data_IF_605693178056
#
_entry.id   IF_605693178056
#
_cell.length_a   1.000
_cell.length_b   1.000
_cell.length_c   1.000
_cell.angle_alpha   90.00
_cell.angle_beta   90.00
_cell.angle_gamma   90.00
#
_symmetry.space_group_name_H-M   'P 1'
#
loop_
_entity.id
_entity.type
_entity.pdbx_description
1 polymer ?
#
# COMPACT_ATOMS: atom_id res chain seq x y z
N UNK A 1 -8.14 -61.77 -0.48
CA UNK A 1 -8.18 -60.12 -1.78
C UNK A 1 -8.94 -60.03 -1.84
N UNK A 2 -9.75 -58.44 -0.94
CA UNK A 2 -10.72 -58.16 -1.93
C UNK A 2 -10.34 -56.59 -1.87
N UNK A 3 -10.04 -56.06 -3.37
CA UNK A 3 -10.14 -54.36 -3.87
C UNK A 3 -10.76 -53.73 -3.44
N UNK A 4 -9.97 -52.38 -2.47
CA UNK A 4 -10.71 -51.47 -2.23
C UNK A 4 -9.66 -50.25 -3.73
N UNK A 5 -11.44 -49.98 -4.14
CA UNK A 5 -11.27 -48.94 -4.98
C UNK A 5 -11.40 -47.37 -4.14
N UNK A 6 -10.05 -46.58 -4.01
CA UNK A 6 -10.30 -45.13 -3.57
C UNK A 6 -10.97 -44.40 -4.29
N UNK A 7 -12.09 -43.72 -3.91
CA UNK A 7 -12.72 -43.05 -4.47
C UNK A 7 -12.41 -41.44 -4.01
N UNK A 8 -11.46 -41.49 -5.08
CA UNK A 8 -11.42 -39.44 -4.65
C UNK A 8 -12.68 -38.88 -4.71
N UNK A 9 -13.47 -38.09 -3.89
CA UNK A 9 -14.10 -37.35 -3.72
C UNK A 9 -13.99 -35.67 -3.79
N UNK A 10 -13.67 -35.32 -5.24
CA UNK A 10 -13.61 -33.63 -5.40
C UNK A 10 -14.62 -33.17 -4.46
N UNK A 11 -14.90 -32.72 -3.84
CA UNK A 11 -15.91 -31.41 -3.18
C UNK A 11 -15.49 -30.50 -4.24
N UNK A 12 -16.50 -30.44 -5.09
CA UNK A 12 -16.93 -29.51 -5.79
C UNK A 12 -17.93 -28.51 -5.14
N UNK A 13 -17.55 -27.54 -4.47
CA UNK A 13 -18.27 -26.50 -3.98
C UNK A 13 -19.23 -25.80 -5.03
N UNK A 14 -20.58 -25.66 -4.64
CA UNK A 14 -21.67 -25.32 -5.63
C UNK A 14 -21.09 -24.01 -5.97
N UNK A 15 -20.72 -23.82 -7.30
CA UNK A 15 -20.63 -22.16 -7.90
C UNK A 15 -21.82 -21.90 -7.27
N UNK A 16 -22.15 -20.60 -7.93
CA UNK A 16 -23.58 -19.41 -7.77
C UNK A 16 -23.79 -19.85 -9.24
N UNK A 17 -25.15 -19.59 -9.41
CA UNK A 17 -25.33 -20.02 -10.85
C UNK A 17 -25.12 -18.73 -11.85
N UNK A 18 -23.94 -17.53 -11.30
CA UNK A 18 -23.54 -15.95 -11.89
C UNK A 18 -21.88 -17.08 -11.81
N UNK A 19 -21.29 -17.50 -10.98
CA UNK A 19 -19.83 -17.55 -11.28
C UNK A 19 -19.38 -17.64 -12.48
N UNK A 20 -18.41 -17.01 -12.94
CA UNK A 20 -17.63 -17.72 -14.32
C UNK A 20 -16.33 -18.70 -13.37
N UNK A 21 -16.32 -19.83 -13.47
CA UNK A 21 -14.72 -20.30 -13.21
C UNK A 21 -14.00 -21.06 -14.12
N UNK A 22 -13.06 -21.54 -13.59
CA UNK A 22 -12.33 -22.26 -14.65
C UNK A 22 -12.57 -23.48 -15.07
N UNK A 23 -11.39 -23.99 -15.16
CA UNK A 23 -10.31 -23.68 -15.95
C UNK A 23 -10.64 -22.62 -17.38
N UNK A 24 -9.60 -21.65 -17.06
CA UNK A 24 -9.94 -20.45 -18.24
C UNK A 24 -9.10 -21.09 -19.52
N UNK A 25 -9.59 -21.22 -20.56
CA UNK A 25 -8.93 -21.61 -22.32
C UNK A 25 -8.32 -20.36 -22.90
N UNK A 26 -7.39 -21.01 -23.55
CA UNK A 26 -6.88 -20.04 -24.48
C UNK A 26 -5.32 -19.49 -24.12
N UNK A 27 -5.34 -18.14 -25.14
CA UNK A 27 -3.64 -17.78 -25.02
C UNK A 27 -4.07 -16.89 -23.76
N UNK A 28 -2.60 -16.79 -22.93
CA UNK A 28 -2.17 -15.59 -22.08
C UNK A 28 -1.44 -14.59 -22.65
N UNK A 29 -2.34 -13.32 -22.16
CA UNK A 29 -1.85 -12.90 -22.45
C UNK A 29 -1.47 -11.31 -21.19
N UNK A 30 -0.31 -10.70 -21.40
CA UNK A 30 0.43 -10.36 -20.39
C UNK A 30 0.79 -8.56 -20.81
N UNK A 31 0.41 -8.38 -19.46
CA UNK A 31 0.17 -6.75 -19.11
C UNK A 31 1.04 -6.78 -18.22
N UNK A 32 1.83 -5.22 -18.19
CA UNK A 32 2.28 -4.45 -16.71
C UNK A 32 1.56 -3.61 -16.55
N UNK A 33 1.43 -2.87 -14.93
CA UNK A 33 0.99 -2.13 -14.65
C UNK A 33 2.17 -1.19 -15.00
N UNK A 34 1.86 0.01 -15.51
CA UNK A 34 2.85 1.31 -15.33
C UNK A 34 2.58 2.50 -15.41
N UNK A 35 1.24 2.57 -14.49
CA UNK A 35 0.66 3.36 -13.60
C UNK A 35 -0.27 2.75 -12.35
N UNK A 36 -0.45 3.31 -11.51
CA UNK A 36 -1.04 3.13 -10.25
C UNK A 36 -1.57 4.61 -9.67
N UNK A 37 -2.81 4.64 -9.08
CA UNK A 37 -2.96 5.89 -8.37
C UNK A 37 -4.23 5.50 -7.42
N UNK A 38 -4.22 6.13 -6.37
CA UNK A 38 -4.90 6.08 -5.22
C UNK A 38 -5.98 7.39 -5.50
N UNK A 39 -7.23 6.84 -5.01
CA UNK A 39 -8.62 7.91 -5.19
C UNK A 39 -8.45 8.74 -4.59
N UNK A 40 -7.21 9.76 -3.91
CA UNK A 40 -7.16 10.82 -3.36
C UNK A 40 -8.39 11.74 -3.56
N UNK A 41 -9.07 12.16 -4.10
CA UNK A 41 -10.21 12.93 -4.51
C UNK A 41 -11.36 12.70 -3.65
N UNK A 42 -12.37 13.25 -3.35
CA UNK A 42 -14.08 12.95 -2.98
C UNK A 42 -14.48 12.13 -4.81
N UNK A 43 -14.67 12.53 -5.33
CA UNK A 43 -15.22 12.10 -6.89
C UNK A 43 -14.44 10.74 -6.84
N UNK A 44 -12.96 10.62 -6.69
CA UNK A 44 -12.20 9.63 -7.26
C UNK A 44 -12.54 8.36 -6.17
N UNK A 45 -12.71 8.50 -4.68
CA UNK A 45 -12.98 7.60 -4.26
C UNK A 45 -14.42 6.83 -4.26
N UNK A 46 -16.12 7.82 -4.68
CA UNK A 46 -17.11 7.12 -5.48
C UNK A 46 -16.41 6.26 -6.43
N UNK A 47 -15.93 6.89 -7.47
CA UNK A 47 -15.97 6.16 -8.98
C UNK A 47 -14.90 4.80 -8.32
N UNK A 48 -14.23 4.54 -7.40
CA UNK A 48 -13.40 3.13 -7.10
C UNK A 48 -13.95 2.51 -6.31
N UNK A 49 -14.75 2.84 -5.45
CA UNK A 49 -15.25 1.66 -4.31
C UNK A 49 -16.07 0.99 -5.37
N UNK A 50 -16.95 -0.04 -4.46
CA UNK A 50 -17.85 -0.93 -5.01
C UNK A 50 -18.32 -1.47 -3.26
N UNK A 51 -19.91 -1.62 -3.62
CA UNK A 51 -20.59 -2.42 -2.62
C UNK A 51 -19.93 -4.05 -2.85
N UNK A 52 -18.81 -4.22 -1.98
CA UNK A 52 -18.64 -5.72 -2.38
C UNK A 52 -18.65 -6.12 -1.22
N UNK A 53 -19.72 -6.34 0.08
CA UNK A 53 -20.50 -7.01 0.63
C UNK A 53 -22.31 -6.84 0.03
N UNK A 54 -22.63 -6.12 -0.46
CA UNK A 54 -24.22 -6.34 -1.03
C UNK A 54 -25.01 -5.19 0.19
N UNK A 55 -24.21 -4.83 1.43
CA UNK A 55 -25.07 -4.10 2.35
C UNK A 55 -25.70 -2.57 1.57
N UNK A 56 -25.31 -2.33 0.32
CA UNK A 56 -26.07 -1.23 -0.66
C UNK A 56 -25.17 0.15 -0.08
N UNK A 57 -23.93 0.07 0.74
CA UNK A 57 -22.68 1.40 0.67
C UNK A 57 -21.50 1.03 -0.10
N UNK A 58 -20.85 1.97 -0.35
CA UNK A 58 -19.86 2.41 -1.23
C UNK A 58 -18.61 1.64 0.21
N UNK A 59 -18.03 0.72 -0.17
CA UNK A 59 -16.54 0.05 0.50
C UNK A 59 -15.77 0.65 -0.32
N UNK A 60 -14.84 1.39 0.30
CA UNK A 60 -13.22 1.81 0.15
C UNK A 60 -12.84 2.18 1.24
N UNK A 61 -12.48 1.73 2.30
CA UNK A 61 -11.74 2.49 3.50
C UNK A 61 -10.17 2.89 3.75
N UNK A 62 -9.75 1.79 2.89
CA UNK A 62 -8.09 2.46 2.92
C UNK A 62 -8.35 3.98 1.78
N UNK A 63 -8.87 4.30 0.98
CA UNK A 63 -9.33 5.71 0.85
C UNK A 63 -9.61 6.72 1.61
N UNK A 64 -9.86 6.53 2.88
CA UNK A 64 -9.78 7.37 4.30
C UNK A 64 -8.24 7.79 4.80
N UNK A 65 -7.84 6.18 4.47
CA UNK A 65 -6.70 6.47 5.15
C UNK A 65 -5.54 7.04 4.40
N UNK A 66 -5.61 7.24 2.99
CA UNK A 66 -4.91 7.53 2.06
C UNK A 66 -5.03 9.04 2.37
N UNK A 67 -6.17 9.52 2.44
CA UNK A 67 -6.50 10.67 2.45
C UNK A 67 -6.38 12.01 4.05
N UNK A 68 -6.44 10.85 5.32
CA UNK A 68 -5.82 11.10 6.40
C UNK A 68 -3.74 11.57 6.06
N UNK A 69 -3.64 10.29 5.27
CA UNK A 69 -1.80 10.55 4.99
C UNK A 69 -1.48 11.50 4.14
N UNK A 70 -2.45 11.84 2.97
CA UNK A 70 -2.25 12.90 2.07
C UNK A 70 -2.50 14.46 2.45
N UNK A 71 -2.95 14.48 3.73
CA UNK A 71 -3.36 15.40 4.78
C UNK A 71 -2.63 16.41 4.98
N UNK A 72 -1.37 15.49 5.51
CA UNK A 72 -0.14 15.91 6.07
C UNK A 72 1.15 15.47 5.39
N UNK A 73 1.15 15.16 4.41
CA UNK A 73 1.99 14.54 3.04
C UNK A 73 2.92 13.89 3.32
N UNK A 74 2.04 12.70 3.86
CA UNK A 74 2.60 11.28 3.92
C UNK A 74 2.58 10.19 3.38
N UNK A 75 1.90 10.53 1.95
CA UNK A 75 1.50 9.28 1.22
C UNK A 75 2.58 9.63 0.11
N UNK A 76 2.58 9.04 -0.44
CA UNK A 76 3.75 9.05 -1.62
C UNK A 76 3.35 9.48 -3.02
N UNK A 77 3.94 10.11 -3.85
CA UNK A 77 3.67 10.96 -5.06
C UNK A 77 4.95 10.60 -6.34
N UNK A 78 5.42 9.28 -5.39
CA UNK A 78 6.51 9.04 -6.49
C UNK A 78 6.48 7.44 -7.44
N UNK A 79 4.83 7.13 -7.49
CA UNK A 79 4.63 5.87 -7.66
C UNK A 79 4.81 5.63 -9.55
N UNK A 80 4.75 6.75 -10.20
CA UNK A 80 5.27 6.03 -11.45
C UNK A 80 6.76 6.21 -11.59
N UNK A 81 8.24 6.79 -10.56
CA UNK A 81 9.53 6.25 -10.47
C UNK A 81 9.49 4.77 -9.75
N UNK A 82 8.92 4.72 -8.99
CA UNK A 82 8.83 3.21 -8.16
C UNK A 82 8.28 2.20 -9.12
N UNK A 83 7.67 2.19 -10.26
CA UNK A 83 7.22 1.49 -10.95
C UNK A 83 8.46 1.71 -12.45
N UNK A 84 8.87 2.49 -12.69
CA UNK A 84 9.95 2.61 -13.62
C UNK A 84 11.07 2.04 -13.19
N UNK A 85 11.48 2.09 -11.98
CA UNK A 85 13.07 1.23 -11.55
C UNK A 85 12.24 -0.32 -11.54
N UNK A 86 11.16 -0.84 -11.34
CA UNK A 86 10.72 -1.63 -10.86
C UNK A 86 10.84 -1.64 -9.28
N UNK A 87 10.59 -0.97 -8.70
CA UNK A 87 9.96 -1.42 -7.01
C UNK A 87 9.06 -1.59 -7.00
N UNK A 88 8.09 -1.09 -7.48
CA UNK A 88 6.63 -1.57 -8.11
C UNK A 88 6.37 -2.33 -9.51
N UNK A 89 7.08 -3.22 -9.25
CA UNK A 89 6.75 -4.46 -10.47
C UNK A 89 5.66 -5.22 -10.58
N UNK A 90 4.55 -4.81 -10.48
CA UNK A 90 3.17 -6.10 -11.12
C UNK A 90 2.79 -6.03 -12.38
N UNK A 91 2.39 -7.34 -12.65
CA UNK A 91 1.73 -7.84 -13.68
C UNK A 91 0.86 -8.13 -13.72
N UNK A 92 -0.14 -8.20 -14.91
CA UNK A 92 -1.39 -8.57 -15.42
C UNK A 92 -1.70 -9.84 -16.20
N UNK A 93 -2.03 -10.60 -15.91
CA UNK A 93 -2.11 -12.13 -17.06
C UNK A 93 -3.58 -11.98 -17.16
N UNK A 94 -4.07 -11.75 -18.24
CA UNK A 94 -5.40 -12.57 -19.02
C UNK A 94 -5.46 -13.92 -19.49
N UNK A 95 -5.77 -14.64 -19.13
CA UNK A 95 -6.14 -15.73 -19.85
C UNK A 95 -7.53 -15.96 -20.92
N UNK A 96 -7.67 -15.87 -22.16
CA UNK A 96 -8.78 -16.03 -22.77
C UNK A 96 -8.88 -16.62 -24.43
N UNK A 97 -9.93 -17.28 -24.66
CA UNK A 97 -9.41 -17.58 -26.08
C UNK A 97 -10.00 -16.34 -26.88
N UNK A 98 -10.84 -15.27 -26.99
CA UNK A 98 -11.04 -14.21 -27.60
C UNK A 98 -10.74 -12.60 -26.50
N UNK A 99 -9.97 -11.99 -26.55
CA UNK A 99 -9.79 -10.68 -25.89
C UNK A 99 -10.93 -10.01 -26.02
N UNK A 100 -11.41 -9.97 -27.06
CA UNK A 100 -12.64 -8.70 -27.48
C UNK A 100 -14.04 -9.53 -27.31
N UNK A 101 -14.14 -10.65 -26.28
CA UNK A 101 -15.63 -10.89 -26.00
C UNK A 101 -15.09 -12.68 -25.22
N UNK A 102 -15.31 -13.41 -24.42
CA UNK A 102 -14.90 -14.31 -24.05
C UNK A 102 -16.21 -14.51 -22.76
N UNK A 103 -17.02 -15.69 -22.72
CA UNK A 103 -17.65 -16.03 -21.81
C UNK A 103 -17.32 -16.04 -20.48
N UNK A 104 -15.91 -16.70 -20.54
CA UNK A 104 -15.19 -17.69 -19.14
C UNK A 104 -13.93 -17.21 -19.32
N UNK A 105 -13.28 -15.24 -19.08
CA UNK A 105 -11.92 -15.29 -19.23
C UNK A 105 -11.80 -15.33 -17.29
N UNK A 106 -10.30 -15.56 -17.53
CA UNK A 106 -9.73 -15.47 -16.33
C UNK A 106 -8.75 -14.10 -16.07
N UNK A 107 -8.55 -13.58 -15.18
CA UNK A 107 -7.49 -12.16 -14.35
C UNK A 107 -6.63 -12.80 -13.44
N UNK A 108 -5.09 -12.55 -13.76
CA UNK A 108 -4.82 -13.08 -12.65
C UNK A 108 -3.60 -11.79 -12.55
N UNK A 109 -3.77 -11.38 -10.97
CA UNK A 109 -2.87 -10.55 -10.54
C UNK A 109 -1.37 -10.82 -9.88
N UNK A 110 -0.14 -10.56 -11.03
CA UNK A 110 1.33 -10.77 -10.15
C UNK A 110 2.19 -9.53 -9.29
N UNK A 111 1.52 -9.50 -8.12
CA UNK A 111 2.10 -8.69 -7.31
C UNK A 111 3.36 -8.81 -7.11
N UNK A 112 3.91 -10.01 -6.77
CA UNK A 112 4.91 -10.94 -6.43
C UNK A 112 5.91 -11.53 -7.08
N UNK A 113 6.73 -11.91 -7.39
CA UNK A 113 7.74 -12.61 -8.29
C UNK A 113 7.33 -14.02 -7.76
N UNK A 114 6.85 -14.66 -8.19
CA UNK A 114 6.59 -16.56 -7.92
C UNK A 114 5.44 -17.02 -6.36
N UNK A 115 4.60 -15.93 -6.80
CA UNK A 115 3.56 -15.71 -6.29
C UNK A 115 2.77 -16.42 -6.90
N UNK A 116 1.44 -17.48 -6.23
CA UNK A 116 0.14 -17.82 -7.09
C UNK A 116 -1.27 -17.48 -7.04
N UNK A 117 -1.44 -16.44 -7.00
CA UNK A 117 -3.11 -15.63 -7.27
C UNK A 117 -4.01 -16.29 -7.82
N UNK A 118 -4.74 -16.34 -6.64
CA UNK A 118 -6.38 -16.93 -7.51
C UNK A 118 -7.09 -16.18 -8.06
N UNK A 119 -6.92 -16.75 -9.64
CA UNK A 119 -7.50 -15.99 -10.72
C UNK A 119 -9.18 -15.07 -10.70
N UNK A 120 -9.23 -13.94 -10.83
CA UNK A 120 -10.94 -13.21 -10.87
C UNK A 120 -11.13 -13.60 -12.11
N UNK A 121 -12.06 -14.58 -12.46
CA UNK A 121 -12.99 -15.15 -13.24
C UNK A 121 -13.76 -13.79 -13.54
N UNK A 122 -14.56 -13.86 -15.12
CA UNK A 122 -14.99 -12.89 -15.30
C UNK A 122 -15.30 -12.88 -16.83
N UNK A 123 -16.00 -12.02 -17.58
CA UNK A 123 -16.53 -11.86 -18.85
C UNK A 123 -15.91 -10.85 -19.38
N UNK A 124 -15.31 -11.03 -20.91
CA UNK A 124 -15.03 -10.08 -21.59
C UNK A 124 -16.14 -9.93 -23.04
N UNK A 125 -16.04 -8.62 -22.79
CA UNK A 125 -17.47 -8.15 -23.86
C UNK A 125 -16.56 -6.53 -24.46
N UNK A 126 -17.00 -6.47 -25.43
CA UNK A 126 -16.28 -5.59 -26.51
C UNK A 126 -15.09 -5.16 -26.00
N UNK A 127 -14.18 -6.05 -25.67
CA UNK A 127 -12.68 -5.96 -25.48
C UNK A 127 -12.51 -5.59 -23.52
N UNK A 128 -13.63 -4.73 -23.08
CA UNK A 128 -13.85 -4.69 -21.58
C UNK A 128 -13.84 -6.03 -20.63
N UNK A 129 -13.14 -6.11 -19.83
CA UNK A 129 -13.23 -7.61 -18.33
C UNK A 129 -14.38 -7.13 -17.43
N UNK A 130 -15.35 -7.95 -17.65
CA UNK A 130 -16.53 -7.44 -16.28
C UNK A 130 -16.58 -9.22 -14.86
N UNK A 131 -15.45 -8.76 -13.98
CA UNK A 131 -15.14 -9.78 -13.19
C UNK A 131 -16.66 -9.85 -12.11
N UNK A 132 -16.45 -11.67 -12.20
CA UNK A 132 -17.22 -12.32 -10.72
C UNK A 132 -17.44 -11.21 -9.70
N UNK A 133 -18.53 -10.73 -9.46
CA UNK A 133 -18.69 -9.30 -8.03
C UNK A 133 -18.73 -9.98 -6.80
N UNK A 134 -17.55 -9.62 -5.85
CA UNK A 134 -16.95 -9.92 -4.54
C UNK A 134 -18.87 -10.21 -3.82
N UNK A 135 -19.56 -9.51 -3.94
CA UNK A 135 -20.74 -9.50 -3.17
C UNK A 135 -21.43 -10.75 -3.41
N UNK A 136 -21.00 -11.71 -4.64
CA UNK A 136 -22.12 -12.38 -5.28
C UNK A 136 -21.49 -13.76 -5.38
N UNK A 137 -19.69 -13.88 -5.22
CA UNK A 137 -19.24 -15.11 -5.43
C UNK A 137 -18.68 -15.82 -4.56
N UNK A 138 -18.88 -17.18 -4.90
CA UNK A 138 -18.38 -18.36 -4.22
C UNK A 138 -16.74 -18.82 -4.57
N UNK A 139 -16.40 -17.57 -5.49
CA UNK A 139 -14.95 -18.34 -5.72
C UNK A 139 -14.46 -16.91 -6.00
N UNK A 140 -13.66 -15.96 -4.82
CA UNK A 140 -12.89 -14.95 -4.65
C UNK A 140 -11.75 -15.04 -5.39
N UNK A 141 -11.59 -14.80 -6.22
CA UNK A 141 -10.04 -14.04 -6.44
C UNK A 141 -9.28 -13.05 -5.65
N UNK A 142 -7.99 -13.81 -5.41
CA UNK A 142 -6.83 -13.53 -4.84
C UNK A 142 -5.57 -13.56 -4.75
N UNK A 143 -4.84 -12.15 -4.75
CA UNK A 143 -3.69 -11.75 -5.16
C UNK A 143 -2.36 -10.89 -3.73
N UNK A 144 -1.48 -11.61 -4.00
CA UNK A 144 -0.14 -10.32 -3.47
C UNK A 144 -0.43 -9.43 -4.20
N UNK A 145 -0.33 -8.18 -3.19
CA UNK A 145 -0.50 -6.67 -3.64
C UNK A 145 0.58 -6.07 -3.20
N UNK A 146 1.10 -5.11 -3.90
CA UNK A 146 2.54 -3.93 -3.34
C UNK A 146 1.41 -2.92 -3.53
N UNK A 147 1.20 -2.35 -2.54
CA UNK A 147 0.61 -1.27 -2.31
C UNK A 147 1.65 0.01 -2.16
N UNK A 148 2.11 1.18 -2.98
CA UNK A 148 2.75 2.43 -2.47
C UNK A 148 1.86 3.17 -1.98
N UNK A 149 2.05 2.96 -0.66
CA UNK A 149 0.86 4.26 0.67
C UNK A 149 1.58 5.08 1.17
N UNK A 150 2.89 4.88 2.07
CA UNK A 150 3.36 5.66 2.53
C UNK A 150 4.71 6.09 1.88
N UNK A 151 4.95 7.86 2.20
CA UNK A 151 6.08 8.55 1.28
C UNK A 151 7.28 7.74 2.02
N UNK A 152 8.25 7.75 1.32
CA UNK A 152 10.21 7.35 1.69
C UNK A 152 9.58 6.14 2.13
N UNK A 153 8.92 4.81 2.29
CA UNK A 153 9.25 3.93 2.04
C UNK A 153 8.78 2.55 1.50
N UNK A 154 9.00 1.28 1.09
CA UNK A 154 9.27 0.58 -0.06
C UNK A 154 7.46 0.71 -0.40
N UNK A 155 6.96 -0.07 -0.85
CA UNK A 155 5.58 -0.96 -1.28
C UNK A 155 5.01 -1.57 -0.18
N UNK A 156 4.18 -1.53 0.59
CA UNK A 156 3.36 -2.47 1.49
C UNK A 156 3.45 -3.98 0.86
N UNK A 157 3.43 -4.79 1.25
CA UNK A 157 2.66 -6.13 0.87
C UNK A 157 2.03 -7.02 1.23
N UNK A 158 0.62 -7.06 0.75
CA UNK A 158 -0.45 -7.79 1.70
C UNK A 158 -1.01 -8.49 0.70
N UNK A 159 -2.24 -9.15 1.45
CA UNK A 159 -2.71 -9.92 0.60
C UNK A 159 -4.06 -9.57 0.46
N UNK A 160 -4.65 -9.90 -0.53
CA UNK A 160 -6.28 -9.26 -1.00
C UNK A 160 -6.78 -10.68 -1.26
N UNK A 161 -8.00 -10.10 -0.38
CA UNK A 161 -9.03 -11.28 -0.81
C UNK A 161 -10.36 -10.89 -0.99
N UNK A 162 -11.06 -11.24 -2.15
CA UNK A 162 -12.38 -11.28 -2.99
C UNK A 162 -11.84 -9.93 -3.75
N UNK A 163 -11.05 -10.19 -4.57
CA UNK A 163 -9.96 -9.31 -5.87
C UNK A 163 -11.27 -8.94 -6.81
N UNK A 164 -11.93 -7.76 -6.85
CA UNK A 164 -12.41 -7.37 -7.91
C UNK A 164 -11.38 -7.01 -9.28
N UNK A 165 -11.36 -7.21 -10.39
CA UNK A 165 -10.40 -6.21 -11.60
C UNK A 165 -11.18 -6.10 -12.95
N UNK A 166 -11.61 -4.79 -12.79
CA UNK A 166 -12.57 -4.31 -13.80
C UNK A 166 -11.42 -3.78 -15.12
N UNK A 167 -11.71 -4.10 -16.39
CA UNK A 167 -10.94 -3.78 -17.36
C UNK A 167 -11.39 -3.11 -17.79
N UNK A 168 -11.19 -2.08 -18.88
CA UNK A 168 -11.86 -0.97 -19.80
C UNK A 168 -10.46 -0.90 -21.05
N UNK A 169 -11.00 -1.46 -22.24
CA UNK A 169 -9.78 -1.07 -23.16
C UNK A 169 -9.33 0.72 -23.69
N UNK A 170 -8.36 0.96 -23.44
CA UNK A 170 -7.90 2.14 -23.58
C UNK A 170 -7.81 2.67 -25.44
N UNK A 171 -7.77 1.50 -26.06
CA UNK A 171 -7.75 1.72 -27.37
C UNK A 171 -6.13 2.05 -28.06
N UNK A 172 -5.50 1.63 -27.32
CA UNK A 172 -3.74 1.77 -27.48
C UNK A 172 -3.58 0.34 -27.68
N UNK A 173 -4.24 -0.88 -27.05
CA UNK A 173 -3.82 -2.07 -26.66
C UNK A 173 -3.57 -2.45 -25.45
N UNK A 174 -3.79 -1.31 -24.44
CA UNK A 174 -3.98 -1.69 -22.82
C UNK A 174 -5.43 -1.17 -22.43
N UNK A 175 -4.95 -1.44 -21.10
CA UNK A 175 -6.48 -1.14 -20.38
C UNK A 175 -6.24 0.12 -19.46
N UNK A 176 -7.07 0.47 -18.60
CA UNK A 176 -7.04 1.56 -17.37
C UNK A 176 -8.38 0.44 -16.66
N UNK A 177 -7.60 -0.32 -15.84
CA UNK A 177 -8.26 -1.19 -14.49
C UNK A 177 -8.80 -0.56 -13.07
N UNK A 178 -9.88 -0.92 -13.23
CA UNK A 178 -10.38 -0.87 -11.65
C UNK A 178 -9.91 -1.62 -10.86
N UNK A 179 -9.01 -1.58 -9.55
CA UNK A 179 -9.18 -2.60 -8.71
C UNK A 179 -9.79 -2.74 -7.52
N UNK A 180 -10.54 -3.29 -6.82
CA UNK A 180 -10.87 -3.15 -5.65
C UNK A 180 -10.91 -4.61 -4.59
N UNK A 181 -11.67 -4.72 -3.89
CA UNK A 181 -11.26 -5.84 -2.52
C UNK A 181 -11.65 -5.42 -1.22
N UNK A 182 -11.47 -6.94 -0.30
CA UNK A 182 -10.45 -6.76 1.38
C UNK A 182 -9.35 -7.22 1.61
N UNK A 183 -8.84 -6.49 2.60
CA UNK A 183 -7.33 -6.70 3.23
C UNK A 183 -7.87 -7.61 4.78
N UNK A 184 -7.56 -8.66 5.24
CA UNK A 184 -7.23 -8.80 6.88
C UNK A 184 -6.69 -8.15 7.36
N UNK A 185 -7.23 -8.01 8.74
CA UNK A 185 -6.20 -6.99 9.66
C UNK A 185 -5.07 -7.61 9.96
N UNK A 186 -4.29 -9.23 9.77
CA UNK A 186 -3.68 -9.69 10.10
C UNK A 186 -1.86 -9.90 9.32
N UNK A 187 -2.56 -9.26 7.84
CA UNK A 187 -2.48 -9.46 6.39
C UNK A 187 -1.92 -7.74 6.47
N UNK A 188 -2.29 -7.06 7.51
CA UNK A 188 -1.93 -5.57 6.90
C UNK A 188 -0.88 -5.02 8.30
N UNK A 189 -0.93 -5.59 9.51
CA UNK A 189 0.01 -5.27 10.72
C UNK A 189 1.02 -5.10 10.69
N UNK A 190 1.97 -5.87 10.15
CA UNK A 190 3.12 -6.22 9.89
C UNK A 190 3.99 -5.01 8.81
N UNK A 191 3.28 -5.17 7.56
CA UNK A 191 3.91 -4.30 7.20
C UNK A 191 3.63 -2.69 6.65
N UNK A 192 2.54 -2.71 7.42
CA UNK A 192 2.12 -1.40 8.21
C UNK A 192 3.49 -0.82 8.75
N UNK A 193 3.65 -1.51 10.17
CA UNK A 193 4.60 -0.85 10.69
C UNK A 193 5.97 -1.11 10.19
N UNK A 194 6.33 -1.76 9.57
CA UNK A 194 7.97 -1.47 8.95
C UNK A 194 7.72 -0.68 7.58
N UNK A 195 6.72 -0.22 6.60
CA UNK A 195 6.59 0.68 6.15
C UNK A 195 6.83 2.49 6.69
N UNK A 196 5.42 2.32 8.34
CA UNK A 196 5.86 3.44 8.96
C UNK A 196 6.83 3.49 9.54
N UNK A 197 7.35 2.66 9.76
CA UNK A 197 8.93 2.79 10.58
C UNK A 197 10.32 3.81 9.90
N UNK A 198 9.75 2.97 8.35
CA UNK A 198 10.62 3.46 6.94
C UNK A 198 11.00 4.58 6.68
N UNK A 199 9.16 4.93 6.62
CA UNK A 199 8.97 6.77 6.25
C UNK A 199 9.66 7.24 7.02
N UNK A 200 9.28 7.13 8.52
CA UNK A 200 9.52 8.57 9.59
C UNK A 200 11.58 8.05 9.92
N UNK A 201 11.81 6.89 9.73
CA UNK A 201 13.54 6.95 9.68
C UNK A 201 13.96 7.33 8.58
N UNK A 202 13.79 7.72 6.94
CA UNK A 202 14.28 7.96 5.92
C UNK A 202 14.15 9.90 5.94
N UNK A 203 12.80 10.66 6.57
CA UNK A 203 13.44 11.93 6.39
C UNK A 203 12.55 11.98 8.14
N UNK A 204 12.96 11.64 9.34
CA UNK A 204 12.02 12.09 10.65
C UNK A 204 11.75 13.52 10.48
N UNK A 205 11.84 14.73 10.04
CA UNK A 205 12.05 16.12 10.08
C UNK A 205 10.60 16.33 9.12
N UNK A 206 10.34 15.71 8.18
CA UNK A 206 9.35 15.98 6.87
C UNK A 206 8.33 14.91 8.10
N UNK A 207 7.75 13.85 8.57
CA UNK A 207 7.10 13.11 9.48
C UNK A 207 7.07 13.71 10.90
N UNK A 208 7.75 15.00 11.43
CA UNK A 208 7.25 15.02 12.91
C UNK A 208 5.76 14.80 13.01
N UNK A 209 4.65 15.98 12.35
CA UNK A 209 3.13 15.42 13.01
C UNK A 209 2.92 14.46 13.48
N UNK A 210 3.28 13.11 12.20
CA UNK A 210 2.94 11.51 12.64
C UNK A 210 3.37 11.11 13.93
N UNK A 211 4.87 11.44 14.05
CA UNK A 211 5.38 10.96 15.30
C UNK A 211 5.15 11.33 16.54
N UNK A 212 4.98 12.61 16.32
CA UNK A 212 4.77 13.41 17.89
C UNK A 212 3.28 12.93 18.05
N UNK A 213 2.37 12.36 17.45
CA UNK A 213 0.83 11.90 17.45
C UNK A 213 1.01 10.69 17.92
N UNK A 214 1.95 9.34 17.83
CA UNK A 214 1.91 8.44 17.64
C UNK A 214 2.80 7.59 18.24
N UNK A 215 3.89 8.76 18.90
CA UNK A 215 4.65 8.17 19.88
C UNK A 215 4.05 8.76 21.45
N UNK A 216 3.48 7.86 22.11
CA UNK A 216 2.87 7.69 23.54
C UNK A 216 3.73 7.71 24.59
N UNK A 217 4.84 7.19 24.37
CA UNK A 217 5.59 7.10 25.65
C UNK A 217 6.87 8.36 25.65
N UNK A 218 6.64 9.20 24.32
CA UNK A 218 7.86 10.32 24.04
C UNK A 218 9.17 9.44 24.11
N UNK A 219 9.68 8.70 23.38
CA UNK A 219 11.17 7.85 23.64
C UNK A 219 11.73 8.38 22.44
N UNK A 220 10.68 8.63 21.27
CA UNK A 220 11.03 9.45 19.55
C UNK A 220 11.41 8.42 19.05
N UNK A 221 10.91 7.29 19.20
CA UNK A 221 10.80 5.52 18.33
C UNK A 221 9.57 5.28 18.42
N UNK A 222 8.75 4.78 17.11
CA UNK A 222 7.42 4.35 16.83
C UNK A 222 7.50 2.58 17.26
N UNK A 223 7.41 2.47 18.28
CA UNK A 223 7.25 1.35 18.29
C UNK A 223 5.79 0.33 18.22
N UNK A 224 5.60 -0.92 17.96
CA UNK A 224 4.51 -1.47 17.30
C UNK A 224 2.84 -1.26 17.86
N UNK A 225 2.93 -1.29 19.26
CA UNK A 225 1.93 -0.55 20.24
C UNK A 225 1.63 0.68 20.30
N UNK A 226 2.08 1.61 19.62
CA UNK A 226 1.85 2.93 19.16
C UNK A 226 1.80 3.08 17.64
N UNK A 227 1.93 2.31 16.34
CA UNK A 227 1.07 2.14 15.44
C UNK A 227 0.46 1.83 15.30
N UNK A 228 0.05 0.80 16.26
CA UNK A 228 -1.17 -0.59 16.37
C UNK A 228 -2.02 0.86 16.55
N UNK A 229 -1.91 2.05 17.27
CA UNK A 229 -2.98 3.12 18.17
C UNK A 229 -2.77 4.38 17.70
N UNK A 230 -2.09 4.53 16.66
CA UNK A 230 -2.10 6.00 16.19
C UNK A 230 -3.04 6.11 15.16
N UNK A 231 -3.35 7.00 14.69
CA UNK A 231 -4.30 7.98 14.05
C UNK A 231 -4.44 6.97 12.74
N UNK A 232 -3.60 6.40 12.25
CA UNK A 232 -3.49 5.67 10.53
C UNK A 232 -4.58 4.14 11.44
N UNK A 233 -4.33 3.78 12.20
CA UNK A 233 -4.78 2.48 13.34
C UNK A 233 -6.35 3.15 13.51
N UNK A 234 -6.57 4.13 13.75
CA UNK A 234 -7.83 5.00 14.23
C UNK A 234 -9.03 5.19 12.40
N UNK A 235 -8.06 5.07 11.14
CA UNK A 235 -8.68 4.69 10.09
C UNK A 235 -8.76 3.55 9.57
N UNK A 236 -8.20 2.82 10.52
CA UNK A 236 -8.15 1.05 9.70
C UNK A 236 -9.79 0.09 10.44
N UNK A 237 -10.72 0.89 10.46
CA UNK A 237 -12.24 0.56 10.65
C UNK A 237 -12.31 -0.40 9.95
N UNK A 238 -12.42 -1.74 10.04
CA UNK A 238 -13.18 -2.41 9.40
C UNK A 238 -14.16 -1.82 8.67
N UNK A 239 -14.59 -2.22 7.51
CA UNK A 239 -15.60 -1.57 6.80
C UNK A 239 -17.04 -2.57 6.14
N UNK A 240 -15.96 -4.02 5.93
CA UNK A 240 -17.02 -4.81 4.67
C UNK A 240 -16.87 -5.95 6.14
N UNK A 241 -17.65 -6.92 5.52
CA UNK A 241 -17.65 -8.33 6.06
C UNK A 241 -17.81 -9.65 4.89
N UNK A 242 -16.48 -10.35 4.56
CA UNK A 242 -16.33 -11.52 3.81
C UNK A 242 -16.28 -12.59 4.01
N UNK A 243 -16.15 -12.99 5.17
CA UNK A 243 -16.50 -14.33 5.92
C UNK A 243 -17.79 -14.58 7.15
N UNK A 244 -18.38 -15.34 6.33
CA UNK A 244 -19.38 -16.27 7.38
C UNK A 244 -18.93 -17.84 8.00
N UNK A 245 -18.43 -17.49 9.26
CA UNK A 245 -18.07 -18.93 9.96
C UNK A 245 -16.72 -18.96 9.40
N UNK A 246 -15.85 -18.44 9.23
CA UNK A 246 -14.31 -19.21 8.21
C UNK A 246 -14.21 -19.29 6.79
N UNK A 247 -15.52 -19.27 6.60
CA UNK A 247 -16.12 -19.65 4.71
C UNK A 247 -15.77 -18.08 4.24
N UNK A 248 -15.52 -17.83 2.80
CA UNK A 248 -15.20 -16.66 1.97
C UNK A 248 -17.04 -16.75 1.53
N UNK A 249 -17.61 -15.61 2.09
CA UNK A 249 -19.47 -15.80 2.17
C UNK A 249 -19.15 -13.81 2.33
N UNK A 250 -19.49 -13.54 1.82
CA UNK A 250 -19.83 -11.80 1.74
C UNK A 250 -21.07 -11.73 2.06
N UNK A 251 -21.59 -11.10 3.27
CA UNK A 251 -22.85 -11.13 3.60
C UNK A 251 -23.50 -9.11 3.94
N UNK A 252 -24.64 -9.13 2.80
CA UNK A 252 -25.16 -8.16 2.90
C UNK A 252 -25.48 -8.31 4.33
N UNK A 253 -25.37 -7.02 5.30
CA UNK A 253 -26.03 -6.77 6.47
C UNK A 253 -27.39 -5.71 6.30
N UNK A 254 -27.93 -6.62 7.44
CA UNK A 254 -29.16 -5.99 7.94
C UNK A 254 -28.11 -5.46 9.80
N UNK A 255 -27.75 -4.12 9.71
CA UNK A 255 -26.64 -3.50 10.67
C UNK A 255 -27.29 -4.22 12.10
N UNK A 256 -25.91 -5.12 13.00
CA UNK A 256 -25.99 -5.22 14.11
C UNK A 256 -25.74 -6.77 14.72
N UNK A 257 -25.04 -7.97 13.83
CA UNK A 257 -24.65 -9.13 14.45
C UNK A 257 -23.60 -9.81 13.84
N UNK A 258 -22.97 -9.57 13.06
CA UNK A 258 -21.64 -9.57 12.39
C UNK A 258 -20.17 -8.83 12.85
N UNK A 259 -19.07 -9.39 13.18
CA UNK A 259 -18.36 -8.15 13.46
C UNK A 259 -17.13 -7.92 11.37
N UNK A 260 -17.15 -7.14 11.18
CA UNK A 260 -16.53 -6.50 9.98
C UNK A 260 -15.43 -7.17 10.32
N UNK A 261 -15.15 -7.35 9.57
CA UNK A 261 -13.56 -8.29 9.11
C UNK A 261 -12.49 -8.68 8.27
N UNK A 262 -12.82 -7.80 7.15
CA UNK A 262 -11.78 -6.81 6.36
C UNK A 262 -12.22 -4.75 6.00
N UNK A 263 -10.88 -5.11 5.87
CA UNK A 263 -10.78 -3.49 5.13
C UNK A 263 -10.66 -3.45 3.53
N UNK A 264 -12.01 -2.86 2.95
CA UNK A 264 -11.35 -2.49 1.92
C UNK A 264 -10.87 -1.56 1.48
N UNK A 265 -10.60 -1.76 0.17
CA UNK A 265 -9.82 -1.21 -0.44
C UNK A 265 -10.15 -0.67 -2.34
N UNK A 266 -10.03 0.40 -3.13
CA UNK A 266 -9.68 0.50 -4.14
C UNK A 266 -8.60 1.50 -4.92
N UNK A 267 -8.29 1.23 -5.88
CA UNK A 267 -7.58 1.67 -6.93
C UNK A 267 -7.81 1.75 -8.54
N UNK A 268 -6.84 2.80 -9.07
CA UNK A 268 -7.00 2.42 -10.17
C UNK A 268 -5.24 2.29 -10.98
N UNK A 269 -5.27 1.50 -11.78
CA UNK A 269 -4.29 0.98 -13.03
C UNK A 269 -4.29 1.26 -14.35
N UNK A 270 -3.20 1.46 -14.97
CA UNK A 270 -3.16 1.48 -16.59
C UNK A 270 -2.37 0.25 -16.43
N UNK A 271 -2.59 -0.59 -17.71
CA UNK A 271 -2.20 -1.57 -17.88
C UNK A 271 -1.25 -1.33 -19.54
N UNK A 272 -0.07 -1.37 -19.75
CA UNK A 272 0.58 -1.59 -21.06
C UNK A 272 0.74 -2.77 -21.50
N UNK A 273 0.66 -3.57 -22.70
CA UNK A 273 0.53 -4.73 -23.47
C UNK A 273 2.59 -4.88 -23.20
N UNK A 274 2.90 -6.36 -22.70
CA UNK A 274 3.69 -6.72 -22.59
C UNK A 274 4.46 -8.34 -23.31
N UNK A 275 4.20 -8.18 -24.50
CA UNK A 275 4.42 -9.53 -25.30
C UNK A 275 5.93 -9.70 -25.00
N UNK A 276 6.37 -10.83 -24.40
CA UNK A 276 7.54 -11.76 -24.16
C UNK A 276 8.08 -10.82 -22.83
N UNK A 277 8.06 -9.96 -22.10
CA UNK A 277 8.66 -9.93 -20.74
C UNK A 277 9.85 -8.72 -21.23
N UNK A 278 9.22 -7.79 -22.19
CA UNK A 278 10.49 -6.94 -21.94
C UNK A 278 9.52 -5.47 -22.55
N UNK A 279 9.18 -4.77 -21.14
CA UNK A 279 8.07 -3.45 -21.10
C UNK A 279 9.46 -2.56 -21.28
N UNK A 280 9.27 -1.83 -22.13
CA UNK A 280 9.80 -0.55 -22.37
C UNK A 280 8.95 0.75 -21.44
N UNK A 281 9.17 0.21 -20.04
CA UNK A 281 8.51 1.49 -19.18
C UNK A 281 10.07 2.58 -19.35
N UNK A 282 9.76 3.77 -19.41
CA UNK A 282 10.32 4.94 -19.33
C UNK A 282 11.33 5.09 -17.94
N UNK A 283 12.56 5.24 -17.93
CA UNK A 283 13.35 5.14 -16.93
C UNK A 283 12.60 6.07 -15.75
N UNK A 284 13.14 5.93 -14.41
CA UNK A 284 12.74 6.66 -13.38
C UNK A 284 13.13 8.62 -13.61
N UNK A 285 11.99 9.31 -13.64
CA UNK A 285 11.61 10.97 -14.11
C UNK A 285 12.82 10.93 -12.97
N UNK A 286 12.64 10.93 -11.47
CA UNK A 286 13.21 11.58 -10.26
C UNK A 286 13.80 9.89 -9.65
N UNK A 287 15.07 9.59 -9.56
CA UNK A 287 16.00 8.69 -8.93
C UNK A 287 15.81 8.55 -7.37
N UNK A 288 15.55 9.95 -7.09
CA UNK A 288 15.58 10.27 -5.50
C UNK A 288 14.62 9.72 -4.21
N UNK A 289 13.86 8.85 -5.23
CA UNK A 289 12.95 8.69 -4.62
C UNK A 289 11.89 6.96 -5.49
N UNK A 290 13.01 6.29 -6.56
CA UNK A 290 12.70 5.36 -7.39
C UNK A 290 12.47 3.65 -6.05
N UNK A 291 12.88 3.98 -5.27
CA UNK A 291 13.67 3.05 -4.34
C UNK A 291 14.62 2.10 -4.38
N UNK A 292 15.55 2.20 -5.46
CA UNK A 292 16.66 1.74 -6.07
C UNK A 292 17.46 2.15 -5.84
N UNK A 293 19.05 2.36 -4.92
CA UNK A 293 19.65 2.93 -5.30
C UNK A 293 20.73 2.94 -6.44
N UNK A 294 20.81 4.34 -6.94
CA UNK A 294 21.01 4.38 -8.30
C UNK A 294 21.81 5.88 -8.62
N UNK A 295 21.95 6.36 -9.92
CA UNK A 295 22.36 7.74 -9.69
C UNK A 295 23.99 8.35 -9.33
N UNK A 296 23.75 8.67 -8.24
CA UNK A 296 25.12 9.23 -7.35
C UNK A 296 24.59 8.99 -6.08
N UNK A 297 23.60 8.26 -5.78
CA UNK A 297 23.38 8.25 -4.67
C UNK A 297 24.47 7.47 -3.39
N UNK A 298 24.42 7.54 -1.98
CA UNK A 298 25.15 6.96 -1.52
C UNK A 298 24.38 5.66 -0.51
N UNK A 299 23.23 6.00 -0.31
CA UNK A 299 22.17 4.66 -0.14
C UNK A 299 20.53 4.94 -1.27
N UNK A 300 19.89 3.67 -0.76
CA UNK A 300 18.75 4.04 -1.13
C UNK A 300 18.06 5.54 -1.04
N UNK A 301 17.83 5.89 -2.80
CA UNK A 301 17.12 7.80 -2.21
C UNK A 301 17.47 8.49 -1.48
N UNK A 302 19.12 8.35 -0.88
CA UNK A 302 20.09 9.59 -0.40
C UNK A 302 21.06 9.63 -0.38
N UNK A 303 21.36 10.90 -0.38
CA UNK A 303 23.08 11.55 -0.60
C UNK A 303 23.12 11.82 -2.17
N UNK A 304 24.98 12.05 -1.99
CA UNK A 304 24.93 12.39 -3.82
C UNK A 304 23.96 13.72 -3.97
N UNK A 305 23.47 13.90 -4.80
CA UNK A 305 22.14 14.76 -5.03
C UNK A 305 21.19 14.71 -4.99
N UNK A 306 20.21 13.99 -3.86
CA UNK A 306 19.27 13.28 -2.77
C UNK A 306 19.32 13.97 -1.82
N UNK A 307 17.98 13.88 -1.01
CA UNK A 307 18.14 14.34 0.41
C UNK A 307 18.83 13.43 0.92
N UNK A 308 19.61 14.21 2.44
CA UNK A 308 20.64 13.80 3.18
C UNK A 308 19.98 12.57 3.79
N UNK A 309 20.80 11.36 3.83
CA UNK A 309 20.71 9.63 4.29
C UNK A 309 20.30 10.33 5.92
N UNK A 310 19.11 9.36 6.39
CA UNK A 310 18.95 9.68 7.91
C UNK A 310 20.12 8.36 8.47
N UNK A 311 19.99 8.70 9.67
CA UNK A 311 21.08 7.32 10.45
C UNK A 311 21.17 6.01 10.24
N UNK A 312 22.46 5.70 10.20
CA UNK A 312 23.02 4.49 10.02
C UNK A 312 22.94 3.70 8.31
N UNK A 313 22.30 4.85 7.29
CA UNK A 313 22.41 4.68 6.01
C UNK A 313 24.16 4.94 5.48
N UNK A 314 24.07 4.59 4.69
CA UNK A 314 25.66 4.51 3.87
C UNK A 314 25.85 5.81 3.49
N UNK A 315 27.03 5.97 3.00
CA UNK A 315 27.13 7.38 3.06
C UNK A 315 29.20 7.76 2.47
N UNK A 316 29.32 8.51 1.93
CA UNK A 316 30.41 8.47 1.23
C UNK A 316 31.46 10.16 1.79
N UNK A 317 30.47 11.33 2.15
CA UNK A 317 31.03 12.16 2.92
C UNK A 317 29.88 12.80 4.05
N UNK A 318 30.34 14.06 4.93
CA UNK A 318 29.82 14.72 5.86
C UNK A 318 28.29 14.94 5.76
N UNK A 319 28.16 15.15 4.33
CA UNK A 319 26.86 16.54 3.55
C UNK A 319 26.06 15.48 2.91
N UNK A 320 26.34 13.87 3.23
CA UNK A 320 25.71 12.85 2.67
C UNK A 320 24.05 12.44 3.79
N UNK A 321 24.96 12.67 4.91
CA UNK A 321 24.64 12.99 6.56
C UNK A 321 23.23 13.61 6.96
N UNK A 322 22.06 13.80 7.14
CA UNK A 322 21.15 14.62 7.98
C UNK A 322 22.11 15.17 9.33
N UNK A 323 22.72 14.21 9.80
CA UNK A 323 23.51 14.59 10.49
C UNK A 323 24.95 15.33 10.65
N UNK A 324 25.16 15.32 9.42
CA UNK A 324 26.59 15.90 8.59
C UNK A 324 27.31 15.37 9.34
N UNK A 325 27.70 13.85 9.17
CA UNK A 325 28.60 13.28 9.98
C UNK A 325 28.62 11.51 9.46
N UNK A 326 29.43 11.26 8.56
CA UNK A 326 30.02 10.03 7.70
C UNK A 326 31.01 9.55 8.48
N UNK A 327 30.44 8.71 9.30
CA UNK A 327 31.80 7.77 10.55
C UNK A 327 31.24 6.44 9.69
N UNK A 328 32.86 6.22 8.94
CA UNK A 328 33.02 4.64 9.02
C UNK A 328 32.13 4.15 7.40
N UNK A 329 31.61 5.06 6.58
CA UNK A 329 30.95 4.61 5.77
C UNK A 329 29.34 4.72 5.77
N UNK A 330 28.70 5.51 7.52
CA UNK A 330 27.38 5.12 8.00
C UNK A 330 27.09 6.91 8.28
N UNK A 331 26.09 7.19 8.46
CA UNK A 331 25.39 8.26 8.71
C UNK A 331 25.50 8.38 10.51
N UNK A 332 25.96 9.44 11.75
CA UNK A 332 25.97 9.11 12.66
C UNK A 332 24.37 9.14 13.12
N UNK A 333 24.09 8.34 14.13
CA UNK A 333 22.76 8.41 15.04
C UNK A 333 22.81 9.86 15.10
N UNK A 334 21.59 10.61 15.85
CA UNK A 334 20.97 11.79 16.17
C UNK A 334 21.38 11.73 16.94
N UNK A 335 21.77 13.41 17.81
CA UNK A 335 22.23 12.90 19.33
C UNK A 335 21.51 14.62 19.78
N UNK A 336 20.43 14.64 20.89
CA UNK A 336 19.82 15.99 21.59
C UNK A 336 20.93 16.72 21.85
N UNK A 337 21.95 17.11 21.68
CA UNK A 337 23.05 17.74 22.58
C UNK A 337 24.14 18.45 21.37
N UNK A 338 24.14 17.87 20.25
CA UNK A 338 25.08 17.81 18.73
C UNK A 338 24.93 19.38 18.15
N UNK A 339 24.08 20.30 18.55
CA UNK A 339 23.97 21.31 18.04
C UNK A 339 23.43 21.24 16.19
N UNK A 340 22.52 20.47 16.26
CA UNK A 340 22.11 20.09 14.74
C UNK A 340 20.63 20.32 14.99
N UNK A 341 20.32 20.66 14.06
CA UNK A 341 18.35 19.88 13.60
C UNK A 341 18.05 18.87 13.29
N UNK A 342 18.08 17.46 13.58
CA UNK A 342 18.03 16.39 13.16
C UNK A 342 17.23 14.91 14.04
N UNK A 343 17.44 13.63 13.72
CA UNK A 343 15.88 12.98 14.10
C UNK A 343 14.56 13.40 14.64
N UNK A 344 13.77 13.17 15.55
CA UNK A 344 12.71 14.02 15.35
C UNK A 344 12.70 15.06 16.67
N UNK A 345 13.61 16.17 16.52
CA UNK A 345 13.69 17.25 17.12
C UNK A 345 12.94 18.18 16.61
N UNK A 346 12.41 18.97 17.44
CA UNK A 346 11.15 19.60 17.22
C UNK A 346 11.98 21.36 17.39
N UNK A 347 12.95 21.36 18.10
CA UNK A 347 13.97 22.36 17.97
C UNK A 347 15.18 22.14 18.34
N UNK A 348 16.26 22.51 17.96
CA UNK A 348 17.97 21.95 17.78
C UNK A 348 18.30 21.79 19.49
N UNK A 349 18.90 20.69 19.38
CA UNK A 349 18.97 19.46 20.61
C UNK A 349 17.32 19.61 21.39
N UNK A 350 16.26 19.57 21.05
CA UNK A 350 15.13 19.60 22.16
C UNK A 350 13.69 19.46 21.19
N UNK A 351 12.83 18.77 22.12
CA UNK A 351 11.67 18.08 21.96
C UNK A 351 11.32 16.39 21.19
N UNK A 352 10.51 16.38 20.97
CA UNK A 352 10.53 14.99 20.70
C UNK A 352 10.64 13.91 21.29
N UNK A 353 11.47 13.34 21.63
CA UNK A 353 12.63 12.29 22.17
C UNK A 353 13.53 13.06 23.25
N UNK A 354 13.43 14.05 22.48
CA UNK A 354 14.72 14.52 23.27
C UNK A 354 14.13 16.10 24.54
N UNK A 355 14.97 16.08 25.07
CA UNK A 355 14.44 16.99 27.10
C UNK A 355 13.91 18.72 26.48
N UNK A 356 12.66 18.50 27.23
CA UNK A 356 11.33 19.58 26.45
C UNK A 356 12.56 21.09 25.67
N UNK A 357 12.03 21.98 25.49
CA UNK A 357 12.55 23.10 24.83
C UNK A 357 12.32 24.45 25.45
N UNK A 358 13.32 25.09 25.43
CA UNK A 358 12.48 26.79 26.09
C UNK A 358 11.91 27.24 25.76
N UNK A 359 11.62 28.33 26.46
CA UNK A 359 10.60 29.10 25.66
C UNK A 359 10.83 29.75 24.67
N UNK A 360 10.14 30.00 23.76
CA UNK A 360 10.16 30.79 22.16
C UNK A 360 11.37 29.66 21.60
N UNK A 361 11.24 28.19 21.93
CA UNK A 361 11.49 26.97 20.59
C UNK A 361 10.93 26.90 20.11
N UNK A 362 10.72 25.99 18.74
CA UNK A 362 9.86 25.57 17.98
C UNK A 362 9.43 24.18 18.67
N UNK A 363 7.83 24.24 18.65
CA UNK A 363 6.98 22.64 19.00
C UNK A 363 6.29 22.22 18.10
N UNK A 364 5.67 21.15 18.51
CA UNK A 364 4.72 20.43 17.60
C UNK A 364 3.18 20.24 18.76
N UNK A 365 4.17 19.59 20.20
CA UNK A 365 2.98 19.45 20.84
C UNK A 365 3.54 20.20 22.52
N UNK A 366 2.21 19.99 23.26
CA UNK A 366 3.04 20.56 24.86
C UNK A 366 3.95 20.07 25.40
N UNK A 367 4.36 18.77 25.20
CA UNK A 367 5.53 18.09 26.10
C UNK A 367 6.44 18.18 25.62
N UNK A 368 7.03 19.07 24.16
CA UNK A 368 7.78 19.50 23.40
C UNK A 368 8.59 20.63 24.09
N UNK A 369 8.11 21.33 24.92
CA UNK A 369 7.74 22.05 25.85
C UNK A 369 8.84 22.10 27.52
N UNK A 370 9.37 22.36 27.30
CA UNK A 370 9.94 22.52 29.62
C UNK A 370 8.52 23.26 30.02
N UNK A 371 8.02 24.17 29.79
CA UNK A 371 6.84 24.74 30.21
C UNK A 371 5.77 23.70 30.16
N UNK A 372 5.66 23.02 29.41
CA UNK A 372 4.18 22.02 29.36
C UNK A 372 2.95 22.75 28.00
N UNK A 373 3.60 23.86 27.57
CA UNK A 373 2.82 24.52 26.29
C UNK A 373 3.17 24.94 25.11
N UNK A 374 2.43 24.34 24.16
CA UNK A 374 3.05 24.89 22.86
C UNK A 374 1.88 25.30 22.37
N UNK A 375 1.90 26.89 21.95
CA UNK A 375 0.76 27.96 21.91
C UNK A 375 1.25 28.04 20.00
N UNK A 376 0.95 27.93 19.31
CA UNK A 376 1.06 28.53 17.55
C UNK A 376 2.55 28.19 17.39
N UNK A 377 2.82 26.98 17.72
CA UNK A 377 4.25 26.07 16.99
C UNK A 377 5.44 26.57 17.96
N UNK A 378 5.23 27.44 19.40
CA UNK A 378 6.30 28.21 19.98
C UNK A 378 5.60 27.88 21.80
N UNK A 379 7.00 27.20 22.35
CA UNK A 379 6.91 27.23 24.08
C UNK A 379 6.92 28.38 24.36
N UNK A 380 5.88 28.30 25.78
CA UNK A 380 5.42 29.68 26.52
C UNK A 380 6.18 29.41 27.77
#
# INVERSE_FOLDING_TARGET
MRLAWLLVVAGCSASGPRDVVGPFTGSSHRFVIDRFRWPITPSGKITVGDDLDGNGTLDNKVAEVISSLDAVHDITTHTDDMIASGALASEIEIVADDLAADDTAGVYYHGVAGDQPIPVGGRLTAGGFAPNRTRDTRVPGEATLRLPIFADADPIVVRAVGLEIELTPDGTGGFDGLVCGGMRPEDLSEPEFVAVTQMITADPQDHLVLVALSDTDHDGELSRDEVASSLISAARQLDIELYDHGRYHPTPEPAGYYARDALSFGFTIHLSPCPSGRCTIAPPADVCHDRVRDGDETDVDCGGSCQRCPAAAACLAPADCQTGACDAGRCRAPSCSDGLLDGVETAVDCGGGCAGCAKGQRCILDHDCAGGHCTMGSCE
#
